data_IF_756113247260
#
_entry.id   IF_756113247260
#
_cell.length_a   1.000
_cell.length_b   1.000
_cell.length_c   1.000
_cell.angle_alpha   90.00
_cell.angle_beta   90.00
_cell.angle_gamma   90.00
#
_symmetry.space_group_name_H-M   'P 1'
#
loop_
_entity.id
_entity.type
_entity.pdbx_description
1 polymer ?
#
# COMPACT_ATOMS: atom_id res chain seq x y z
N UNK A 1 46.02 -32.90 -21.59
CA UNK A 1 45.02 -33.49 -21.57
C UNK A 1 44.22 -34.05 -20.93
N UNK A 2 43.59 -33.64 -19.89
CA UNK A 2 42.88 -34.07 -18.55
C UNK A 2 41.44 -33.92 -18.90
N UNK A 3 40.90 -35.18 -18.96
CA UNK A 3 39.79 -35.08 -19.08
C UNK A 3 39.03 -35.19 -17.62
N UNK A 4 38.66 -33.85 -16.91
CA UNK A 4 37.29 -34.11 -16.00
C UNK A 4 36.09 -34.66 -16.35
N UNK A 5 35.19 -35.76 -15.90
CA UNK A 5 34.14 -36.26 -15.77
C UNK A 5 33.21 -35.47 -15.05
N UNK A 6 32.15 -34.78 -15.51
CA UNK A 6 31.35 -34.35 -14.65
C UNK A 6 30.26 -35.11 -14.72
N UNK A 7 30.47 -35.62 -13.29
CA UNK A 7 29.14 -36.17 -12.45
C UNK A 7 27.68 -35.75 -12.57
N UNK A 8 26.96 -35.83 -13.20
CA UNK A 8 25.79 -35.34 -12.84
C UNK A 8 24.75 -36.01 -11.64
N UNK A 9 24.77 -35.57 -10.44
CA UNK A 9 24.20 -36.58 -9.87
C UNK A 9 22.37 -35.70 -9.89
N UNK A 10 21.99 -36.51 -10.42
CA UNK A 10 20.67 -36.45 -10.27
C UNK A 10 19.99 -36.94 -8.48
N UNK A 11 19.49 -35.87 -8.21
CA UNK A 11 18.83 -35.69 -7.06
C UNK A 11 17.77 -35.75 -7.29
N UNK A 12 17.18 -37.17 -7.38
CA UNK A 12 15.84 -37.12 -7.40
C UNK A 12 14.95 -37.08 -6.14
N UNK A 13 14.45 -36.04 -6.00
CA UNK A 13 13.78 -35.60 -4.91
C UNK A 13 12.55 -36.49 -5.09
N UNK A 14 12.11 -37.49 -4.17
CA UNK A 14 11.39 -38.10 -3.90
C UNK A 14 10.28 -37.05 -3.31
N UNK A 15 9.42 -36.95 -3.66
CA UNK A 15 7.95 -36.00 -3.18
C UNK A 15 7.51 -37.25 -2.41
N UNK A 16 7.29 -37.28 -1.71
CA UNK A 16 6.66 -38.44 -0.59
C UNK A 16 5.15 -37.78 -0.69
N UNK A 17 4.17 -38.04 -1.64
CA UNK A 17 2.50 -37.63 -1.73
C UNK A 17 2.10 -38.74 -0.32
N UNK A 18 2.60 -37.96 0.38
CA UNK A 18 1.57 -38.67 1.78
C UNK A 18 0.63 -39.00 1.12
N UNK A 19 0.00 -39.49 0.49
CA UNK A 19 -1.54 -39.62 0.46
C UNK A 19 -2.47 -40.14 1.93
N UNK A 20 -3.07 -39.25 2.16
CA UNK A 20 -4.16 -38.69 3.50
C UNK A 20 -5.28 -39.72 2.15
N UNK A 21 -4.83 -41.55 2.67
CA UNK A 21 -5.90 -42.27 0.91
C UNK A 21 -7.10 -42.34 2.35
N UNK A 22 -7.74 -41.55 3.15
CA UNK A 22 -8.46 -42.11 4.41
C UNK A 22 -9.63 -41.36 4.46
N UNK A 23 -9.13 -39.50 4.65
CA UNK A 23 -10.38 -39.01 4.97
C UNK A 23 -11.01 -37.73 4.39
N UNK A 24 -10.68 -38.03 3.18
CA UNK A 24 -11.22 -36.68 1.75
C UNK A 24 -12.58 -37.96 0.97
N UNK A 25 -13.60 -38.67 2.23
CA UNK A 25 -14.43 -39.15 1.38
C UNK A 25 -15.88 -38.59 2.71
N UNK A 26 -15.21 -37.92 4.12
CA UNK A 26 -16.56 -37.52 4.68
C UNK A 26 -15.87 -35.85 4.82
N UNK A 27 -15.06 -35.36 4.33
CA UNK A 27 -14.49 -33.97 4.13
C UNK A 27 -14.27 -33.28 3.18
N UNK A 28 -14.26 -31.91 2.87
CA UNK A 28 -14.27 -31.08 1.83
C UNK A 28 -13.64 -29.98 2.45
N UNK A 29 -12.40 -29.67 1.61
CA UNK A 29 -11.96 -28.07 2.17
C UNK A 29 -12.42 -27.18 1.03
N UNK A 30 -13.41 -26.49 1.47
CA UNK A 30 -13.72 -24.84 0.58
C UNK A 30 -13.04 -23.90 0.76
N UNK A 31 -12.42 -23.09 -0.01
CA UNK A 31 -11.58 -21.77 0.39
C UNK A 31 -12.66 -21.04 0.82
N UNK A 32 -12.56 -20.20 1.97
CA UNK A 32 -13.35 -19.48 2.77
C UNK A 32 -13.37 -18.19 1.94
N UNK A 33 -14.29 -17.68 1.08
CA UNK A 33 -14.25 -16.66 0.73
C UNK A 33 -14.51 -15.62 1.37
N UNK A 34 -13.42 -14.54 1.98
CA UNK A 34 -13.47 -13.65 3.18
C UNK A 34 -12.13 -12.72 2.31
N UNK A 35 -13.33 -11.05 2.55
CA UNK A 35 -11.89 -10.07 2.22
C UNK A 35 -11.32 -9.60 3.68
N UNK A 36 -9.91 -9.90 3.42
CA UNK A 36 -9.00 -9.66 4.29
C UNK A 36 -8.49 -8.51 4.05
N UNK A 37 -8.58 -7.61 5.45
CA UNK A 37 -7.96 -5.59 5.54
C UNK A 37 -6.84 -5.82 6.63
N UNK A 38 -5.97 -4.76 6.08
CA UNK A 38 -4.96 -4.70 7.33
C UNK A 38 -4.95 -3.32 7.21
N UNK A 39 -4.53 -2.72 8.12
CA UNK A 39 -4.34 -0.97 8.12
C UNK A 39 -2.70 -1.38 8.70
N UNK A 40 -2.29 -0.10 7.97
CA UNK A 40 -0.72 0.00 8.00
C UNK A 40 -0.90 1.62 8.23
N UNK A 41 0.27 1.71 9.03
CA UNK A 41 1.08 3.25 9.15
C UNK A 41 2.42 2.81 9.15
N UNK A 42 2.68 3.99 8.21
CA UNK A 42 3.97 4.45 7.68
C UNK A 42 4.54 5.52 7.67
N UNK A 43 5.53 6.28 8.31
CA UNK A 43 6.46 7.27 7.94
C UNK A 43 7.13 7.46 7.07
N UNK A 44 7.07 8.49 6.83
CA UNK A 44 8.45 8.85 5.30
C UNK A 44 9.10 10.09 5.34
N UNK A 45 10.00 10.42 4.60
CA UNK A 45 11.03 11.47 3.87
C UNK A 45 11.17 11.51 2.55
N UNK A 46 10.98 12.92 2.18
CA UNK A 46 11.05 12.90 0.71
C UNK A 46 11.42 14.39 0.39
N UNK A 47 11.76 14.66 -0.51
CA UNK A 47 11.98 15.82 -1.48
C UNK A 47 11.08 16.41 -2.44
N UNK A 48 10.20 17.36 -2.22
CA UNK A 48 8.78 17.84 -3.07
C UNK A 48 9.70 19.63 -3.82
N UNK A 49 9.07 19.15 -5.08
CA UNK A 49 9.55 20.23 -6.22
C UNK A 49 8.22 20.77 -6.28
N UNK A 50 8.04 22.28 -6.41
CA UNK A 50 6.94 23.01 -6.49
C UNK A 50 7.40 23.84 -8.07
N UNK A 51 6.34 23.53 -9.12
CA UNK A 51 6.46 23.99 -10.37
C UNK A 51 6.03 25.81 -10.17
N UNK A 52 7.50 26.33 -10.98
CA UNK A 52 6.44 27.86 -11.12
C UNK A 52 7.22 28.79 -10.39
N UNK A 53 7.81 27.86 -8.96
CA UNK A 53 8.49 28.73 -7.87
C UNK A 53 9.44 28.78 -7.71
N UNK A 54 10.75 28.29 -8.54
CA UNK A 54 12.36 28.13 -8.86
C UNK A 54 12.61 26.51 -8.63
N UNK A 55 13.48 26.00 -8.36
CA UNK A 55 13.99 24.87 -8.80
C UNK A 55 14.58 24.04 -7.32
N UNK A 56 14.02 25.37 -6.26
CA UNK A 56 14.30 24.55 -4.88
C UNK A 56 13.40 23.64 -3.98
N UNK A 57 13.89 22.41 -3.79
CA UNK A 57 13.55 21.49 -3.22
C UNK A 57 12.71 21.62 -1.76
N UNK A 58 11.52 21.69 -1.66
CA UNK A 58 11.23 21.08 0.35
C UNK A 58 11.04 20.22 0.59
N UNK A 59 12.53 19.61 2.08
CA UNK A 59 12.01 18.27 2.24
C UNK A 59 10.58 17.87 3.12
N UNK A 60 9.99 16.96 2.82
CA UNK A 60 8.89 16.76 3.50
C UNK A 60 9.37 15.74 4.14
N UNK A 61 8.55 15.71 5.19
CA UNK A 61 8.01 14.59 6.70
C UNK A 61 6.61 14.32 6.48
N UNK A 62 6.48 12.83 6.41
CA UNK A 62 4.78 12.68 6.44
C UNK A 62 4.61 11.49 7.15
N UNK A 63 3.78 10.85 7.04
CA UNK A 63 2.66 9.36 7.88
C UNK A 63 1.75 9.35 6.97
N UNK A 64 1.71 8.37 6.52
CA UNK A 64 0.56 7.74 5.94
C UNK A 64 -0.17 6.86 7.31
N UNK A 65 -1.51 6.60 7.38
CA UNK A 65 -2.33 5.66 7.80
C UNK A 65 -3.27 5.04 6.62
N UNK A 66 -3.13 3.88 6.05
CA UNK A 66 -3.99 3.03 5.03
C UNK A 66 -4.88 1.81 5.26
N UNK A 67 -5.65 1.57 5.21
CA UNK A 67 -6.64 0.03 5.18
C UNK A 67 -6.17 -0.47 3.58
N UNK A 68 -5.77 -1.33 3.79
CA UNK A 68 -5.91 -2.13 2.45
C UNK A 68 -6.20 -3.40 2.55
N UNK A 69 -7.29 -3.65 1.11
CA UNK A 69 -8.03 -4.92 1.42
C UNK A 69 -7.38 -6.00 0.78
N UNK A 70 -8.02 -7.01 0.62
CA UNK A 70 -7.52 -8.03 -0.23
C UNK A 70 -7.01 -8.12 -1.52
N UNK A 71 -7.76 -7.09 -2.12
CA UNK A 71 -8.36 -6.91 -3.75
C UNK A 71 -6.84 -6.01 -3.91
N UNK A 72 -6.52 -5.12 -2.74
CA UNK A 72 -5.29 -4.26 -2.85
C UNK A 72 -6.41 -3.06 -3.09
N UNK A 73 -7.50 -2.90 -2.67
CA UNK A 73 -7.91 -1.45 -2.54
C UNK A 73 -7.89 -0.58 -1.49
N UNK A 74 -7.34 1.01 -1.11
CA UNK A 74 -6.74 1.33 -0.25
C UNK A 74 -6.98 2.74 -0.32
N UNK A 75 -7.67 2.87 1.35
CA UNK A 75 -8.42 4.13 1.40
C UNK A 75 -7.61 4.37 2.88
N UNK A 76 -6.98 5.98 2.96
CA UNK A 76 -6.78 6.36 4.28
C UNK A 76 -6.22 7.42 4.06
N UNK A 77 -5.62 8.06 5.12
CA UNK A 77 -5.10 9.95 5.12
C UNK A 77 -3.27 9.56 5.02
N UNK A 78 -3.16 10.58 4.75
CA UNK A 78 -1.82 11.26 4.77
C UNK A 78 -1.30 12.60 5.01
N UNK A 79 -0.85 12.76 6.46
CA UNK A 79 0.02 14.30 6.95
C UNK A 79 1.29 14.32 6.42
N UNK A 80 1.49 15.51 6.05
CA UNK A 80 2.71 15.53 5.18
C UNK A 80 3.29 16.71 5.51
N UNK A 81 4.54 17.52 6.33
CA UNK A 81 4.65 18.80 6.78
C UNK A 81 6.00 18.62 5.78
N UNK A 82 5.90 20.20 5.22
CA UNK A 82 6.91 20.34 3.96
C UNK A 82 8.07 21.60 5.26
N UNK A 83 9.40 21.35 4.75
CA UNK A 83 10.55 22.15 5.32
C UNK A 83 10.95 23.01 4.10
N UNK A 84 10.73 24.34 3.68
CA UNK A 84 11.85 25.10 3.13
C UNK A 84 13.39 25.19 3.00
N UNK A 85 14.09 24.94 2.03
CA UNK A 85 15.79 24.75 2.60
C UNK A 85 16.24 26.34 1.73
N UNK A 86 15.69 26.43 1.02
CA UNK A 86 15.82 28.04 0.43
C UNK A 86 15.76 28.97 1.07
N UNK A 87 16.95 29.84 1.46
CA UNK A 87 17.01 30.84 2.48
C UNK A 87 17.47 30.68 3.88
N UNK A 88 17.34 29.13 4.46
CA UNK A 88 17.47 28.87 5.57
C UNK A 88 16.61 27.94 5.62
N UNK A 89 16.34 27.09 6.89
CA UNK A 89 15.23 26.26 7.65
C UNK A 89 13.98 26.85 7.83
N UNK A 90 13.00 27.30 7.30
CA UNK A 90 11.50 27.63 7.60
C UNK A 90 10.14 26.78 7.13
N UNK A 91 9.47 26.52 8.16
CA UNK A 91 8.31 26.15 7.46
C UNK A 91 7.48 26.00 6.42
N UNK A 92 7.27 25.20 5.63
CA UNK A 92 6.37 25.79 4.05
C UNK A 92 4.93 25.20 4.09
N UNK A 93 4.81 23.93 4.06
CA UNK A 93 3.66 23.66 3.92
C UNK A 93 3.16 22.59 5.38
N UNK A 94 1.65 22.28 5.48
CA UNK A 94 1.43 21.19 6.14
C UNK A 94 0.14 20.85 5.23
N UNK A 95 -0.16 19.56 5.24
CA UNK A 95 -1.37 19.22 4.59
C UNK A 95 -1.97 17.84 4.75
N UNK A 96 -3.06 17.78 5.25
CA UNK A 96 -3.42 16.49 5.35
C UNK A 96 -4.44 16.33 4.57
N UNK A 97 -4.29 15.07 3.95
CA UNK A 97 -5.01 14.25 2.32
C UNK A 97 -5.38 13.00 3.15
N UNK A 98 -6.75 12.85 2.15
CA UNK A 98 -7.60 12.01 2.11
C UNK A 98 -6.85 10.87 0.85
N UNK A 99 -6.77 9.68 0.90
CA UNK A 99 -6.21 8.30 0.08
C UNK A 99 -7.41 7.54 -0.29
N UNK A 100 -7.19 7.34 -1.79
CA UNK A 100 -8.15 6.31 -2.34
C UNK A 100 -7.74 5.11 -3.74
N UNK A 101 -7.65 4.30 -3.63
CA UNK A 101 -7.04 3.78 -4.84
C UNK A 101 -6.67 2.09 -4.60
N UNK A 102 -5.55 1.97 -5.31
CA UNK A 102 -4.80 0.59 -5.06
C UNK A 102 -3.78 1.07 -4.49
N UNK A 103 -3.63 -0.41 -4.25
CA UNK A 103 -1.99 -0.31 -3.00
C UNK A 103 -0.88 -0.14 -3.58
N UNK A 104 -0.70 0.49 -4.96
CA UNK A 104 0.23 1.13 -5.91
C UNK A 104 -0.05 2.25 -6.47
N UNK A 105 -1.49 2.97 -6.54
CA UNK A 105 -2.03 4.02 -6.71
C UNK A 105 -2.85 4.83 -6.09
N UNK A 106 -2.84 5.69 -5.90
CA UNK A 106 -3.54 6.10 -4.91
C UNK A 106 -3.82 7.66 -5.66
N UNK A 107 -6.02 7.99 -5.66
CA UNK A 107 -5.80 9.45 -5.61
C UNK A 107 -5.94 10.17 -4.13
N UNK A 108 -5.02 11.33 -4.47
CA UNK A 108 -4.96 12.11 -3.41
C UNK A 108 -5.81 13.55 -3.37
N UNK A 109 -6.71 13.70 -1.98
CA UNK A 109 -7.38 15.09 -2.08
C UNK A 109 -7.20 15.71 -1.16
N UNK A 110 -6.50 17.00 -0.54
CA UNK A 110 -6.18 17.72 0.92
C UNK A 110 -6.78 18.85 0.79
N UNK A 111 -6.70 19.40 2.26
CA UNK A 111 -6.52 20.77 2.96
C UNK A 111 -5.14 20.82 3.24
N UNK A 112 -4.69 21.94 3.47
CA UNK A 112 -3.24 22.21 4.06
C UNK A 112 -3.19 24.04 4.35
N UNK A 113 -2.25 24.28 4.58
CA UNK A 113 -1.91 26.04 5.03
C UNK A 113 -0.49 25.92 4.56
N UNK A 114 0.13 26.94 3.91
CA UNK A 114 1.03 27.03 3.45
C UNK A 114 1.62 28.66 4.00
N UNK A 115 2.66 28.48 4.89
CA UNK A 115 3.14 29.11 6.04
C UNK A 115 4.20 30.32 5.22
N UNK A 116 4.57 29.98 4.13
CA UNK A 116 5.31 30.83 3.54
C UNK A 116 4.21 32.01 2.76
N UNK A 117 3.40 31.39 2.02
CA UNK A 117 2.46 32.15 1.79
C UNK A 117 1.42 32.81 2.64
N UNK A 118 0.99 32.54 4.07
CA UNK A 118 0.46 33.14 4.96
C UNK A 118 -1.15 32.46 4.55
N UNK A 119 -1.45 31.66 3.79
CA UNK A 119 -2.70 31.18 2.56
C UNK A 119 -3.02 29.67 3.27
N UNK A 120 -4.62 29.53 3.43
CA UNK A 120 -4.59 28.13 3.22
C UNK A 120 -4.96 27.66 1.60
N UNK A 121 -4.54 26.23 1.75
CA UNK A 121 -4.64 25.47 0.10
C UNK A 121 -5.17 24.09 -0.08
N UNK A 122 -5.88 23.68 -1.17
CA UNK A 122 -6.39 22.16 -2.01
C UNK A 122 -5.29 22.04 -2.35
N UNK A 123 -5.61 20.83 -2.22
CA UNK A 123 -4.36 19.91 -3.06
C UNK A 123 -5.41 18.69 -3.63
N UNK A 124 -5.20 18.79 -5.05
CA UNK A 124 -5.57 17.29 -5.69
C UNK A 124 -4.27 16.50 -5.97
N UNK A 125 -3.58 15.43 -5.93
CA UNK A 125 -2.99 14.72 -6.80
C UNK A 125 -2.97 13.06 -6.72
N UNK A 126 -1.97 12.51 -7.09
CA UNK A 126 -1.99 10.82 -7.26
C UNK A 126 -0.38 10.62 -6.30
N UNK A 127 -0.85 9.44 -5.93
CA UNK A 127 0.51 9.03 -4.75
C UNK A 127 0.85 7.79 -5.41
N UNK A 128 1.64 7.25 -5.63
CA UNK A 128 1.98 5.72 -6.30
C UNK A 128 3.55 5.55 -5.35
N UNK A 129 4.13 4.43 -5.32
CA UNK A 129 5.45 4.24 -5.19
C UNK A 129 6.57 5.17 -5.19
N UNK A 130 7.02 5.72 -4.29
CA UNK A 130 8.41 6.94 -4.34
C UNK A 130 8.02 7.70 -5.00
N UNK A 131 7.06 8.05 -5.54
CA UNK A 131 6.19 9.14 -6.39
C UNK A 131 5.29 9.52 -6.02
N UNK A 132 5.05 11.18 -5.88
CA UNK A 132 3.72 12.06 -5.91
C UNK A 132 3.53 12.86 -6.80
N UNK A 133 2.82 13.62 -7.39
CA UNK A 133 2.49 14.55 -8.20
C UNK A 133 1.42 14.87 -8.39
N UNK A 134 0.86 16.17 -8.36
CA UNK A 134 -0.43 17.00 -8.17
C UNK A 134 -0.51 18.58 -8.10
N UNK A 135 -1.26 19.10 -8.04
CA UNK A 135 -1.53 20.22 -7.81
C UNK A 135 -2.02 21.36 -6.23
N UNK A 136 -1.40 22.27 -6.20
CA UNK A 136 -2.10 23.22 -4.72
C UNK A 136 -3.11 24.38 -5.26
N UNK A 137 -4.08 24.37 -4.93
CA UNK A 137 -5.06 25.59 -5.27
C UNK A 137 -4.69 26.62 -4.09
N UNK A 138 -5.06 27.38 -4.01
CA UNK A 138 -4.43 28.82 -3.30
C UNK A 138 -6.15 29.42 -3.32
N UNK A 139 -6.49 30.11 -1.94
CA UNK A 139 -7.88 30.93 -2.26
C UNK A 139 -7.13 32.98 -3.19
N UNK A 140 -7.25 32.25 -4.54
CA UNK A 140 -7.23 33.45 -5.64
C UNK A 140 -6.79 32.43 -6.65
N UNK A 141 -6.48 32.80 -8.12
CA UNK A 141 -6.62 32.28 -9.11
C UNK A 141 -4.99 31.76 -9.46
N UNK A 142 -4.93 30.60 -9.19
CA UNK A 142 -3.44 30.30 -10.21
C UNK A 142 -3.93 28.01 -9.09
N UNK A 143 -2.96 27.32 -9.59
CA UNK A 143 -2.95 26.28 -9.63
C UNK A 143 -1.20 26.03 -9.74
N UNK A 144 -0.57 25.64 -8.76
CA UNK A 144 0.65 25.37 -8.15
C UNK A 144 1.03 23.88 -8.58
N UNK A 145 1.48 23.30 -9.48
CA UNK A 145 1.82 21.92 -10.14
C UNK A 145 3.35 21.48 -9.25
N UNK A 146 3.28 20.49 -8.54
CA UNK A 146 4.41 20.18 -7.55
C UNK A 146 4.38 18.17 -8.20
N UNK A 147 5.40 17.97 -7.72
CA UNK A 147 6.00 16.48 -7.86
C UNK A 147 6.82 16.09 -6.30
N UNK A 148 6.73 15.31 -5.49
CA UNK A 148 7.40 14.67 -4.62
C UNK A 148 7.95 13.21 -5.23
N UNK A 149 9.16 13.26 -4.56
CA UNK A 149 10.05 12.27 -4.25
C UNK A 149 9.88 11.63 -2.98
N UNK A 150 9.33 10.33 -2.56
CA UNK A 150 9.40 9.93 -1.40
C UNK A 150 9.81 8.32 -0.95
N UNK A 151 10.28 8.33 0.21
CA UNK A 151 10.60 6.81 0.81
C UNK A 151 9.45 5.78 0.93
N UNK A 152 8.46 6.25 0.59
CA UNK A 152 7.39 5.54 1.04
C UNK A 152 7.29 4.82 -0.66
N UNK A 153 7.07 3.26 0.02
CA UNK A 153 6.58 2.14 -1.08
C UNK A 153 5.42 2.16 -1.22
N UNK A 154 4.77 0.77 -2.06
CA UNK A 154 3.57 0.51 -1.90
C UNK A 154 3.21 -0.08 -0.79
N UNK A 155 1.53 -0.06 -0.65
CA UNK A 155 1.10 -0.26 1.09
C UNK A 155 1.16 -2.17 0.49
N UNK A 156 0.68 -3.38 1.49
CA UNK A 156 1.31 -4.63 1.34
C UNK A 156 -0.12 -4.92 1.59
N UNK A 157 -0.75 -5.47 1.10
CA UNK A 157 -1.80 -6.68 1.00
C UNK A 157 -1.70 -7.20 1.93
N UNK A 158 -3.33 -7.85 2.73
CA UNK A 158 -3.00 -8.59 3.96
C UNK A 158 -2.87 -9.58 3.52
N UNK A 159 -2.01 -11.06 3.93
CA UNK A 159 -1.45 -12.68 3.65
C UNK A 159 -2.83 -13.00 3.88
N UNK A 160 -3.62 -13.10 2.66
CA UNK A 160 -4.62 -14.50 2.58
C UNK A 160 -3.94 -15.86 2.63
N UNK A 161 -3.62 -16.06 3.96
CA UNK A 161 -3.88 -17.81 4.55
C UNK A 161 -5.30 -17.97 3.51
N UNK A 162 -5.19 -18.59 2.56
CA UNK A 162 -6.78 -19.16 2.64
C UNK A 162 -7.49 -20.09 3.59
N UNK A 163 -8.22 -19.13 4.26
CA UNK A 163 -9.00 -20.00 5.09
C UNK A 163 -9.40 -21.43 4.77
N UNK A 164 -8.93 -22.46 4.80
CA UNK A 164 -9.54 -23.80 4.42
C UNK A 164 -10.82 -24.15 5.75
N UNK A 165 -11.73 -23.84 5.03
CA UNK A 165 -13.14 -24.25 6.07
C UNK A 165 -13.28 -25.97 5.85
N UNK A 166 -13.42 -26.61 6.69
CA UNK A 166 -13.59 -27.75 6.70
C UNK A 166 -15.20 -27.96 6.49
N UNK A 167 -15.97 -28.62 5.72
CA UNK A 167 -17.29 -29.03 5.81
C UNK A 167 -17.17 -30.59 5.71
N UNK A 168 -17.76 -31.36 7.26
CA UNK A 168 -18.47 -32.40 7.23
C UNK A 168 -19.86 -32.94 5.77
N UNK A 169 -19.24 -33.66 4.55
CA UNK A 169 -19.92 -34.04 3.57
C UNK A 169 -21.50 -34.67 3.93
N UNK A 170 -20.90 -35.23 5.36
CA UNK A 170 -22.58 -35.80 5.59
C UNK A 170 -23.43 -35.45 6.05
N UNK A 171 -22.91 -34.03 6.50
CA UNK A 171 -23.93 -33.26 7.05
C UNK A 171 -24.59 -31.75 6.68
N UNK A 172 -22.98 -31.74 6.09
CA UNK A 172 -22.98 -30.06 5.30
C UNK A 172 -22.62 -29.06 6.35
N UNK A 173 -22.39 -29.22 7.30
CA UNK A 173 -22.25 -28.56 8.64
C UNK A 173 -20.85 -28.02 8.47
N UNK A 174 -20.15 -27.14 8.61
CA UNK A 174 -19.08 -26.65 9.11
C UNK A 174 -18.48 -27.06 9.92
N UNK A 175 -17.42 -27.12 10.28
CA UNK A 175 -16.72 -27.73 11.77
C UNK A 175 -16.40 -26.50 12.25
N UNK A 176 -15.61 -25.67 11.52
CA UNK A 176 -15.78 -24.35 12.10
C UNK A 176 -16.48 -23.32 12.37
N UNK A 177 -16.99 -22.90 13.54
CA UNK A 177 -18.12 -21.60 13.54
C UNK A 177 -17.36 -20.06 12.88
N UNK A 178 -16.20 -20.05 12.68
CA UNK A 178 -15.90 -19.19 11.64
C UNK A 178 -15.92 -18.94 10.44
N UNK A 179 -16.35 -20.25 9.73
CA UNK A 179 -16.97 -20.52 8.63
C UNK A 179 -18.49 -20.26 8.34
N UNK A 180 -18.78 -19.07 8.05
CA UNK A 180 -20.21 -19.34 7.81
C UNK A 180 -21.03 -19.33 6.46
N UNK A 181 -21.93 -19.76 6.08
CA UNK A 181 -22.35 -20.04 5.02
C UNK A 181 -22.95 -18.06 4.59
N UNK A 182 -22.45 -17.39 3.54
CA UNK A 182 -22.95 -16.15 2.97
C UNK A 182 -24.03 -16.41 2.20
N UNK A 183 -25.66 -16.20 2.24
CA UNK A 183 -26.38 -16.56 1.63
C UNK A 183 -26.61 -15.03 1.04
#
# INVERSE_FOLDING_TARGET
MKKSTLAVLLLSALTGSSALAGVSTLYSLIPATGSASKTETKAYVGLNWTLGGGATPALVLGAFRAKVDSNGDTTGGNLAFHVNLAGGIKPGKLKLSYLDGKEDLQGELGIGYDFLKGAPLLGLGLNAPHISAGVDAYAGPGFIPYATLHSQGKFDKPNQTPAQCVVDNVTGIYLDPACTILD
#
